data_IF_127987042494
#
_entry.id   IF_127987042494
#
_cell.length_a   1.000
_cell.length_b   1.000
_cell.length_c   1.000
_cell.angle_alpha   90.00
_cell.angle_beta   90.00
_cell.angle_gamma   90.00
#
_symmetry.space_group_name_H-M   'P 1'
#
loop_
_entity.id
_entity.type
_entity.pdbx_description
1 polymer ?
#
# COMPACT_ATOMS: atom_id res chain seq x y z
N UNK A 1 -24.61 12.67 -15.64
CA UNK A 1 -23.42 12.02 -15.68
C UNK A 1 -22.51 13.16 -14.37
N UNK A 2 -21.76 12.24 -14.10
CA UNK A 2 -20.71 12.99 -12.29
C UNK A 2 -19.24 13.27 -13.35
N UNK A 3 -18.45 14.04 -12.31
CA UNK A 3 -17.31 15.16 -12.83
C UNK A 3 -16.59 14.07 -13.46
N UNK A 4 -16.07 12.85 -12.38
CA UNK A 4 -15.01 12.00 -13.18
C UNK A 4 -15.73 11.50 -14.49
N UNK A 5 -16.74 10.94 -14.85
CA UNK A 5 -17.51 10.50 -16.09
C UNK A 5 -17.21 11.63 -17.30
N UNK A 6 -17.24 12.76 -16.89
CA UNK A 6 -16.99 13.95 -17.96
C UNK A 6 -15.36 13.88 -18.33
N UNK A 7 -14.72 13.98 -17.09
CA UNK A 7 -13.27 13.72 -17.16
C UNK A 7 -12.71 12.43 -18.13
N UNK A 8 -13.10 11.58 -17.34
CA UNK A 8 -12.95 9.76 -18.17
C UNK A 8 -13.41 10.68 -19.98
N UNK A 9 -14.67 11.05 -20.16
CA UNK A 9 -15.09 10.91 -21.57
C UNK A 9 -13.86 12.13 -22.08
N UNK A 10 -13.62 13.12 -21.68
CA UNK A 10 -12.86 14.56 -22.18
C UNK A 10 -11.49 13.49 -22.44
N UNK A 11 -10.90 12.77 -21.83
CA UNK A 11 -9.80 12.18 -21.64
C UNK A 11 -9.45 11.38 -23.11
N UNK A 12 -10.82 10.23 -22.79
CA UNK A 12 -11.11 9.39 -24.12
C UNK A 12 -11.20 10.14 -25.65
N UNK A 13 -11.34 11.00 -25.02
CA UNK A 13 -11.57 11.95 -26.57
C UNK A 13 -10.35 12.85 -27.09
N UNK A 14 -9.08 12.95 -26.47
CA UNK A 14 -8.56 13.88 -26.68
C UNK A 14 -7.18 12.96 -26.83
N UNK A 15 -6.90 11.59 -26.10
CA UNK A 15 -6.11 11.10 -25.92
C UNK A 15 -5.63 10.81 -27.26
N UNK A 16 -5.83 9.79 -27.90
CA UNK A 16 -5.77 9.48 -28.93
C UNK A 16 -5.34 10.56 -30.12
N UNK A 17 -5.54 12.02 -30.32
CA UNK A 17 -5.15 12.85 -30.76
C UNK A 17 -3.73 13.60 -30.51
N UNK A 18 -3.55 13.15 -29.29
CA UNK A 18 -2.04 13.56 -28.62
C UNK A 18 -1.07 12.41 -29.03
N UNK A 19 -1.34 11.13 -29.08
CA UNK A 19 -0.23 10.45 -29.36
C UNK A 19 -0.44 9.87 -30.72
N UNK A 20 -1.85 10.76 -31.99
CA UNK A 20 -0.74 10.86 -33.23
C UNK A 20 -0.18 12.25 -33.47
N UNK A 21 -0.24 13.60 -32.65
CA UNK A 21 0.40 14.48 -33.08
C UNK A 21 2.07 14.25 -32.59
N UNK A 22 2.77 13.67 -31.66
CA UNK A 22 4.13 13.34 -30.99
C UNK A 22 4.43 11.80 -31.71
N UNK A 23 5.84 12.19 -32.76
CA UNK A 23 6.71 10.61 -32.66
C UNK A 23 6.79 10.09 -31.58
N UNK A 24 7.76 10.62 -30.61
CA UNK A 24 8.06 10.32 -29.34
C UNK A 24 7.08 10.11 -28.50
N UNK A 25 7.27 9.21 -27.44
CA UNK A 25 5.96 8.54 -26.71
C UNK A 25 6.87 8.60 -25.31
N UNK A 26 7.01 8.86 -24.10
CA UNK A 26 8.17 8.76 -23.24
C UNK A 26 6.91 8.50 -21.79
N UNK A 27 6.96 6.88 -21.73
CA UNK A 27 6.31 6.94 -20.49
C UNK A 27 7.15 7.20 -19.05
N UNK A 28 6.66 7.86 -17.90
CA UNK A 28 7.37 7.57 -16.79
C UNK A 28 6.10 6.74 -15.60
N UNK A 29 6.91 6.53 -14.40
CA UNK A 29 6.38 5.77 -13.42
C UNK A 29 7.01 6.17 -11.94
N UNK A 30 5.97 5.48 -11.24
CA UNK A 30 6.89 6.14 -10.02
C UNK A 30 8.49 5.43 -9.61
N UNK A 31 8.89 5.49 -8.49
CA UNK A 31 10.53 5.46 -8.03
C UNK A 31 10.46 4.44 -7.11
N UNK A 32 9.58 3.65 -6.80
CA UNK A 32 9.49 2.42 -6.09
C UNK A 32 8.31 1.16 -6.52
N UNK A 33 8.77 1.15 -8.09
CA UNK A 33 7.64 0.25 -9.03
C UNK A 33 6.82 -0.59 -8.89
N UNK A 34 5.40 -0.70 -8.87
CA UNK A 34 5.07 -2.14 -8.47
C UNK A 34 4.26 -2.61 -9.61
N UNK A 35 3.31 -3.54 -9.33
CA UNK A 35 2.99 -4.48 -10.58
C UNK A 35 1.87 -3.90 -11.32
N UNK A 36 0.91 -2.63 -11.08
CA UNK A 36 0.77 -1.87 -11.68
C UNK A 36 0.92 -0.77 -12.00
N UNK A 37 2.14 -0.40 -11.53
CA UNK A 37 3.51 0.59 -12.39
C UNK A 37 3.85 0.40 -13.96
N UNK A 38 4.29 -1.22 -13.36
CA UNK A 38 5.06 -2.12 -14.39
C UNK A 38 3.92 -2.32 -15.59
N UNK A 39 2.74 -2.86 -14.94
CA UNK A 39 1.55 -3.11 -15.68
C UNK A 39 1.15 -2.70 -16.70
N UNK A 40 0.75 -1.58 -16.37
CA UNK A 40 0.66 -0.17 -16.98
C UNK A 40 1.92 0.48 -17.85
N UNK A 41 2.81 1.02 -17.44
CA UNK A 41 3.87 1.43 -18.63
C UNK A 41 4.14 0.53 -19.71
N UNK A 42 4.59 -0.91 -19.28
CA UNK A 42 4.45 -1.80 -21.04
C UNK A 42 3.36 -2.58 -21.30
N UNK A 43 2.80 -2.35 -20.43
CA UNK A 43 1.04 -2.76 -21.32
C UNK A 43 0.96 -1.79 -22.36
N UNK A 44 0.74 -0.71 -21.83
CA UNK A 44 0.76 0.68 -22.68
C UNK A 44 1.66 1.10 -23.92
N UNK A 45 2.93 0.66 -23.41
CA UNK A 45 3.79 0.61 -24.42
C UNK A 45 3.74 -0.23 -25.78
N UNK A 46 3.15 -1.51 -25.35
CA UNK A 46 2.83 -2.97 -26.22
C UNK A 46 1.50 -2.42 -26.72
N UNK A 47 0.58 -1.56 -26.50
CA UNK A 47 -0.42 -1.48 -27.54
C UNK A 47 0.00 -0.32 -28.18
N UNK A 48 0.32 0.72 -27.65
CA UNK A 48 0.89 1.62 -28.54
C UNK A 48 1.90 1.19 -29.66
N UNK A 49 2.91 0.66 -29.86
CA UNK A 49 3.36 -0.06 -30.69
C UNK A 49 2.57 -1.06 -31.65
N UNK A 50 1.63 -1.95 -31.34
CA UNK A 50 0.78 -2.44 -32.17
C UNK A 50 0.39 -1.92 -33.34
N UNK A 51 -0.49 -0.42 -32.52
CA UNK A 51 -1.39 0.36 -33.12
C UNK A 51 -0.40 1.71 -34.50
N UNK A 52 0.18 1.81 -33.89
CA UNK A 52 1.13 2.82 -34.53
C UNK A 52 2.71 2.42 -34.45
N UNK A 53 3.18 1.76 -35.21
CA UNK A 53 4.22 0.95 -35.53
C UNK A 53 5.49 2.33 -36.10
N UNK A 54 4.75 3.00 -36.15
CA UNK A 54 6.16 4.44 -36.62
C UNK A 54 6.40 5.27 -35.66
N UNK A 55 5.74 5.11 -34.22
CA UNK A 55 5.66 5.86 -33.09
C UNK A 55 7.06 5.32 -32.36
N UNK A 56 8.34 5.78 -31.64
CA UNK A 56 8.87 5.72 -30.88
C UNK A 56 8.51 5.71 -29.51
N UNK A 57 8.44 4.43 -28.65
CA UNK A 57 7.92 4.48 -27.37
C UNK A 57 8.90 4.05 -25.93
N UNK A 58 9.25 4.84 -25.35
CA UNK A 58 10.17 4.76 -24.40
C UNK A 58 9.69 4.81 -23.57
N UNK A 59 10.37 3.37 -22.15
CA UNK A 59 10.26 3.66 -20.65
C UNK A 59 10.90 3.95 -20.13
N UNK A 60 11.35 5.41 -19.17
CA UNK A 60 11.96 5.55 -18.45
C UNK A 60 11.97 5.57 -16.78
N UNK A 61 12.92 5.44 -16.00
CA UNK A 61 12.48 4.68 -14.96
C UNK A 61 14.18 3.79 -14.29
N UNK A 62 13.52 3.20 -13.75
CA UNK A 62 14.10 1.96 -12.60
C UNK A 62 13.20 0.72 -12.24
N UNK A 63 13.70 -0.27 -12.14
CA UNK A 63 12.91 -1.45 -11.25
C UNK A 63 14.30 -1.87 -10.27
N UNK A 64 14.65 -0.92 -9.49
CA UNK A 64 16.33 -1.75 -8.48
C UNK A 64 15.97 -2.89 -7.60
N UNK A 65 14.39 -3.05 -7.17
CA UNK A 65 14.27 -4.62 -6.36
C UNK A 65 14.09 -5.75 -7.62
N UNK A 66 14.65 -5.29 -9.00
CA UNK A 66 14.16 -6.77 -10.04
C UNK A 66 12.71 -6.98 -9.71
N UNK A 67 11.91 -6.23 -9.61
CA UNK A 67 10.30 -7.13 -9.16
C UNK A 67 9.95 -7.57 -10.55
N UNK A 68 9.26 -8.73 -10.12
CA UNK A 68 8.92 -9.68 -11.79
C UNK A 68 9.98 -9.68 -12.88
N UNK A 69 11.07 -10.00 -12.41
CA UNK A 69 12.55 -10.54 -13.22
C UNK A 69 11.95 -11.49 -13.95
N UNK A 70 11.48 -12.40 -14.27
CA UNK A 70 10.70 -13.30 -15.44
C UNK A 70 9.95 -12.52 -16.24
N UNK A 71 9.36 -11.61 -16.31
CA UNK A 71 9.42 -10.27 -16.98
C UNK A 71 10.45 -9.75 -17.94
N UNK A 72 10.32 -9.74 -19.42
CA UNK A 72 10.82 -8.79 -20.12
C UNK A 72 10.80 -7.85 -20.41
N UNK A 73 11.62 -6.60 -19.32
CA UNK A 73 11.12 -5.50 -19.30
C UNK A 73 12.42 -4.65 -20.02
N UNK A 74 12.45 -3.54 -20.42
CA UNK A 74 13.73 -2.73 -21.10
C UNK A 74 13.19 -1.37 -20.73
N UNK A 75 13.87 -0.41 -19.75
CA UNK A 75 14.15 0.55 -19.65
C UNK A 75 14.68 1.30 -20.29
N UNK A 76 14.51 2.27 -20.97
CA UNK A 76 15.32 3.53 -21.95
C UNK A 76 15.81 4.70 -21.14
N UNK A 77 17.44 4.98 -22.00
CA UNK A 77 17.71 6.31 -20.68
C UNK A 77 17.71 7.18 -21.94
N UNK A 78 17.19 7.86 -21.92
CA UNK A 78 17.16 9.22 -22.88
C UNK A 78 17.62 10.55 -22.43
N UNK A 79 18.44 10.74 -21.18
CA UNK A 79 18.71 12.29 -21.39
C UNK A 79 20.72 12.30 -21.55
N UNK A 80 21.25 11.24 -22.11
CA UNK A 80 22.28 11.16 -23.09
C UNK A 80 22.20 11.27 -24.41
N UNK A 81 21.40 11.72 -25.05
CA UNK A 81 21.23 11.60 -26.12
C UNK A 81 20.83 13.42 -26.56
N UNK A 82 20.97 13.89 -27.88
CA UNK A 82 20.42 15.06 -28.16
C UNK A 82 18.84 14.55 -28.78
N UNK A 83 18.19 14.93 -27.78
CA UNK A 83 17.11 14.15 -27.79
C UNK A 83 15.99 15.61 -28.13
N UNK A 84 14.81 15.87 -29.12
CA UNK A 84 13.76 16.85 -29.34
C UNK A 84 12.98 16.68 -28.33
N UNK A 85 12.86 16.71 -27.07
CA UNK A 85 11.61 16.91 -25.84
C UNK A 85 10.67 17.60 -26.53
N UNK A 86 10.34 18.22 -27.29
CA UNK A 86 9.71 19.51 -27.51
C UNK A 86 8.45 18.85 -29.02
N UNK A 87 8.95 17.62 -29.28
CA UNK A 87 8.02 16.79 -30.14
C UNK A 87 8.31 15.55 -29.22
N UNK A 88 8.02 15.22 -28.37
CA UNK A 88 7.58 13.89 -27.37
C UNK A 88 6.41 14.34 -26.44
N UNK A 89 5.64 13.57 -26.18
CA UNK A 89 4.79 13.35 -25.40
C UNK A 89 5.03 12.65 -24.10
N UNK A 90 5.05 13.37 -22.67
CA UNK A 90 5.35 12.60 -21.76
C UNK A 90 3.84 11.83 -21.11
N UNK A 91 4.17 10.32 -20.74
CA UNK A 91 2.73 10.17 -20.36
C UNK A 91 3.24 9.28 -19.15
N UNK A 92 2.78 9.89 -17.88
CA UNK A 92 2.92 9.57 -16.49
C UNK A 92 1.49 8.26 -15.66
N UNK A 93 2.25 7.47 -15.66
CA UNK A 93 1.41 6.38 -15.24
C UNK A 93 1.88 6.01 -13.59
N UNK A 94 0.40 6.15 -13.51
CA UNK A 94 0.63 5.60 -11.33
C UNK A 94 1.14 6.29 -10.63
N UNK A 95 0.62 7.45 -10.95
CA UNK A 95 1.83 8.43 -10.28
C UNK A 95 1.18 9.67 -9.92
N UNK A 96 0.45 10.05 -8.46
CA UNK A 96 -0.33 11.00 -7.47
C UNK A 96 0.49 12.25 -7.65
N UNK A 97 1.69 12.21 -7.16
CA UNK A 97 2.44 13.43 -6.94
C UNK A 97 3.73 13.29 -8.08
N UNK A 98 4.61 14.80 -7.72
CA UNK A 98 5.67 14.54 -8.88
C UNK A 98 6.80 14.02 -7.96
N UNK A 99 7.19 14.01 -6.54
CA UNK A 99 7.87 13.97 -6.06
C UNK A 99 8.43 12.09 -5.86
N UNK A 100 7.33 11.26 -6.51
CA UNK A 100 6.85 10.02 -6.82
C UNK A 100 7.13 9.64 -8.04
N UNK A 101 7.68 10.53 -9.49
CA UNK A 101 8.05 10.33 -10.34
C UNK A 101 9.95 9.79 -10.15
N UNK A 102 9.94 8.48 -10.72
CA UNK A 102 11.47 8.24 -10.72
C UNK A 102 12.70 8.87 -11.34
N UNK A 103 11.99 9.53 -12.51
CA UNK A 103 13.63 10.33 -12.94
C UNK A 103 12.69 11.84 -12.59
N UNK A 104 11.94 12.56 -11.79
CA UNK A 104 11.21 13.51 -12.05
C UNK A 104 12.57 14.68 -12.39
N UNK A 105 13.31 14.65 -11.30
CA UNK A 105 14.43 15.64 -11.73
C UNK A 105 15.60 15.68 -12.90
N UNK A 106 14.95 14.76 -13.40
CA UNK A 106 16.01 14.71 -14.77
C UNK A 106 15.82 15.08 -15.93
N UNK A 107 14.08 15.23 -15.97
CA UNK A 107 13.18 15.65 -16.62
C UNK A 107 12.46 16.70 -16.23
N UNK A 108 11.66 16.80 -15.43
CA UNK A 108 10.66 17.99 -15.52
C UNK A 108 11.39 19.08 -14.52
N UNK A 109 12.46 18.93 -14.16
CA UNK A 109 12.86 19.70 -13.33
C UNK A 109 13.94 20.76 -14.32
N UNK A 110 14.31 19.67 -15.14
CA UNK A 110 15.65 20.20 -16.27
C UNK A 110 15.03 21.41 -16.82
N UNK A 111 15.45 22.54 -17.17
CA UNK A 111 15.13 23.15 -17.72
C UNK A 111 15.73 23.60 -19.51
N UNK A 112 16.30 22.33 -19.97
CA UNK A 112 16.63 21.76 -20.98
C UNK A 112 15.97 21.07 -21.49
N UNK A 113 14.78 20.47 -21.10
CA UNK A 113 13.88 19.19 -21.47
C UNK A 113 12.25 20.08 -21.15
N UNK A 114 11.41 20.23 -22.17
CA UNK A 114 10.43 20.33 -22.47
C UNK A 114 9.59 19.64 -23.43
N UNK A 115 8.49 19.06 -22.87
CA UNK A 115 7.57 17.93 -23.75
C UNK A 115 6.42 18.71 -24.34
N UNK A 116 6.33 18.27 -25.79
CA UNK A 116 5.48 18.61 -26.46
C UNK A 116 3.59 18.76 -25.79
N UNK A 117 3.39 17.66 -25.02
CA UNK A 117 2.49 17.29 -23.95
C UNK A 117 2.47 16.65 -22.98
N UNK A 118 1.82 16.43 -21.85
CA UNK A 118 1.93 15.82 -20.45
C UNK A 118 0.73 15.23 -20.17
N UNK A 119 0.99 14.11 -19.98
CA UNK A 119 -0.32 13.03 -19.91
C UNK A 119 -0.53 12.59 -18.48
N UNK A 120 -1.26 12.50 -17.78
CA UNK A 120 -1.20 11.83 -16.54
C UNK A 120 -2.79 10.85 -16.46
N UNK A 121 -2.34 9.57 -16.15
CA UNK A 121 -3.53 8.21 -15.73
C UNK A 121 -2.90 7.94 -14.68
N UNK A 122 -3.63 7.95 -13.78
CA UNK A 122 -3.62 7.04 -12.57
C UNK A 122 -5.07 6.89 -11.52
N UNK A 123 -5.40 5.75 -10.86
CA UNK A 123 -6.13 5.55 -9.84
C UNK A 123 -6.29 6.10 -8.00
N UNK A 124 -5.23 6.95 -8.01
CA UNK A 124 -4.69 7.36 -6.85
C UNK A 124 -6.16 8.52 -6.70
N UNK A 125 -6.49 8.77 -5.32
CA UNK A 125 -7.12 9.57 -5.42
C UNK A 125 -6.08 10.83 -4.80
N UNK A 126 -5.47 11.61 -5.64
CA UNK A 126 -4.11 12.63 -5.53
C UNK A 126 -4.77 13.51 -6.55
N UNK A 127 -4.12 14.84 -6.11
CA UNK A 127 -4.28 16.32 -6.69
C UNK A 127 -3.11 16.54 -7.25
N UNK A 128 -2.58 16.52 -8.41
CA UNK A 128 -1.45 16.55 -9.36
C UNK A 128 -0.24 18.21 -8.57
N UNK A 129 0.77 18.20 -8.51
CA UNK A 129 1.46 19.11 -7.85
C UNK A 129 2.10 19.68 -9.00
N UNK A 130 2.39 19.31 -10.52
CA UNK A 130 3.10 19.86 -11.60
C UNK A 130 1.77 19.33 -12.91
N UNK A 131 2.76 20.19 -14.00
CA UNK A 131 1.82 20.68 -14.93
C UNK A 131 1.32 19.42 -15.66
N UNK A 132 -0.04 19.12 -16.16
CA UNK A 132 -0.51 18.17 -17.03
C UNK A 132 -1.85 18.81 -17.94
N UNK A 133 -0.88 18.29 -18.97
CA UNK A 133 -2.42 19.13 -20.79
C UNK A 133 -3.51 18.19 -20.45
N UNK A 134 -3.39 16.89 -20.46
CA UNK A 134 -4.40 15.65 -20.37
C UNK A 134 -4.38 15.07 -18.95
N UNK A 135 -5.41 14.53 -18.34
CA UNK A 135 -5.84 14.19 -16.92
C UNK A 135 -6.99 12.89 -16.67
N UNK A 136 -6.62 11.84 -16.04
CA UNK A 136 -7.42 10.76 -16.10
C UNK A 136 -6.91 10.37 -14.59
N UNK A 137 -7.43 10.95 -13.58
CA UNK A 137 -7.42 10.34 -12.43
C UNK A 137 -8.90 9.80 -11.58
N UNK A 138 -8.96 8.74 -11.62
CA UNK A 138 -10.04 8.18 -11.33
C UNK A 138 -10.21 6.93 -10.12
N UNK A 139 -9.94 6.95 -9.06
CA UNK A 139 -10.23 6.18 -8.16
C UNK A 139 -11.09 5.04 -7.38
N UNK A 140 -12.31 5.37 -8.46
CA UNK A 140 -13.29 4.13 -8.95
C UNK A 140 -12.20 2.93 -9.68
N UNK A 141 -11.28 3.41 -10.03
CA UNK A 141 -10.56 1.83 -10.83
C UNK A 141 -9.62 1.20 -10.05
N UNK A 142 -9.80 0.06 -9.63
CA UNK A 142 -8.94 -0.93 -8.87
C UNK A 142 -7.52 -0.90 -9.14
N UNK A 143 -7.06 -0.34 -10.20
CA UNK A 143 -5.59 -0.27 -10.70
C UNK A 143 -5.69 0.81 -12.26
N UNK A 144 -4.28 1.00 -12.40
CA UNK A 144 -3.91 2.01 -13.34
C UNK A 144 -4.24 1.01 -14.89
N UNK A 145 -4.32 -0.07 -14.51
CA UNK A 145 -4.06 -0.97 -15.82
C UNK A 145 -5.50 -1.08 -15.76
N UNK A 146 -6.19 -1.26 -15.16
CA UNK A 146 -7.60 -1.57 -15.78
C UNK A 146 -8.51 -0.03 -16.47
N UNK A 147 -7.44 1.22 -16.63
CA UNK A 147 -7.41 2.45 -17.02
C UNK A 147 -7.39 2.13 -18.64
N UNK A 148 -6.25 1.67 -18.50
CA UNK A 148 -5.49 0.89 -20.02
C UNK A 148 -5.81 0.39 -20.66
N UNK A 149 -6.39 -1.22 -20.51
CA UNK A 149 -7.60 -1.72 -20.50
C UNK A 149 -8.52 -1.38 -21.06
N UNK A 150 -9.62 -0.12 -20.45
CA UNK A 150 -10.40 0.40 -21.03
C UNK A 150 -10.32 1.25 -22.53
N UNK A 151 -9.48 2.10 -21.93
CA UNK A 151 -8.57 2.81 -23.50
C UNK A 151 -8.37 2.03 -24.04
N UNK A 152 -7.83 1.28 -24.28
CA UNK A 152 -7.41 -0.17 -25.40
C UNK A 152 -8.77 -0.06 -25.99
N UNK A 153 -9.85 -0.56 -25.34
CA UNK A 153 -11.04 -1.07 -25.44
C UNK A 153 -11.84 0.41 -26.48
N UNK A 154 -12.01 1.05 -25.72
CA UNK A 154 -12.61 2.56 -26.48
C UNK A 154 -12.25 2.93 -27.62
N UNK A 155 -10.91 2.55 -27.88
CA UNK A 155 -10.11 2.98 -29.66
C UNK A 155 -10.35 1.93 -30.21
N UNK A 156 -10.40 0.60 -29.75
CA UNK A 156 -10.10 -0.66 -30.78
C UNK A 156 -9.31 -1.62 -31.04
N UNK A 157 -7.91 -0.67 -30.06
CA UNK A 157 -6.89 -1.16 -30.12
C UNK A 157 -6.44 -2.16 -30.06
N UNK A 158 -5.02 -2.99 -31.16
CA UNK A 158 -4.74 -4.05 -30.42
C UNK A 158 -3.95 -4.10 -29.58
N UNK A 159 -4.44 -5.18 -28.79
CA UNK A 159 -3.67 -5.45 -28.05
C UNK A 159 -2.85 -6.85 -27.84
N UNK A 160 -1.67 -6.81 -27.60
CA UNK A 160 -1.05 -8.39 -27.88
C UNK A 160 -0.63 -8.59 -27.01
N UNK A 161 -0.24 -10.16 -26.80
CA UNK A 161 -0.28 -10.77 -25.75
C UNK A 161 0.35 -11.11 -24.50
N UNK A 162 1.48 -10.66 -24.60
CA UNK A 162 2.42 -9.62 -23.76
C UNK A 162 2.51 -8.37 -23.09
N UNK A 163 1.33 -7.50 -24.17
CA UNK A 163 0.89 -6.05 -23.17
C UNK A 163 -0.17 -6.73 -22.44
N UNK A 164 -1.14 -7.80 -23.12
CA UNK A 164 -2.19 -8.03 -21.97
C UNK A 164 -1.79 -8.97 -20.82
N UNK A 165 -0.18 -9.32 -20.97
CA UNK A 165 0.18 -10.00 -19.57
C UNK A 165 0.81 -9.46 -18.63
N UNK A 166 1.20 -8.07 -18.70
CA UNK A 166 2.08 -7.04 -18.12
C UNK A 166 0.44 -6.09 -17.59
N UNK A 167 -0.47 -6.03 -18.40
CA UNK A 167 -1.93 -5.63 -17.68
C UNK A 167 -2.33 -6.33 -16.92
N UNK A 168 -2.63 -7.53 -17.22
CA UNK A 168 -3.30 -8.53 -16.01
C UNK A 168 -2.68 -8.63 -14.85
N UNK A 169 -1.30 -8.71 -14.90
CA UNK A 169 -0.26 -8.30 -13.51
C UNK A 169 -0.60 -7.70 -13.11
N UNK A 170 -0.87 -6.17 -13.33
CA UNK A 170 -0.90 -5.04 -12.39
C UNK A 170 -1.89 -4.96 -11.92
N UNK A 171 -3.12 -5.55 -12.87
CA UNK A 171 -5.01 -5.38 -12.27
C UNK A 171 -4.85 -6.65 -11.08
N UNK A 172 -4.06 -7.73 -11.59
CA UNK A 172 -3.77 -8.40 -10.14
C UNK A 172 -3.04 -8.31 -9.19
N UNK A 173 -1.55 -7.85 -9.11
CA UNK A 173 -1.36 -7.12 -7.95
C UNK A 173 -1.88 -6.22 -7.01
N UNK A 174 -2.23 -5.22 -7.48
CA UNK A 174 -3.27 -3.80 -6.87
C UNK A 174 -4.96 -4.68 -6.10
N UNK A 175 -5.11 -5.67 -7.03
CA UNK A 175 -6.42 -6.02 -6.74
C UNK A 175 -6.95 -6.89 -5.18
N UNK A 176 -5.08 -7.24 -5.06
CA UNK A 176 -4.64 -8.50 -4.48
C UNK A 176 -5.08 -9.94 -4.46
N UNK A 177 -5.47 -9.33 -6.01
CA UNK A 177 -5.70 -11.33 -6.74
C UNK A 177 -7.32 -11.22 -6.52
N UNK A 178 -7.72 -10.19 -6.70
CA UNK A 178 -9.97 -9.77 -6.30
C UNK A 178 -9.83 -10.00 -5.24
N UNK A 179 -9.40 -9.90 -4.10
CA UNK A 179 -9.82 -10.11 -2.93
C UNK A 179 -9.53 -9.00 -1.97
N UNK A 180 -10.36 -7.77 -2.06
CA UNK A 180 -10.42 -5.86 -1.73
C UNK A 180 -11.57 -5.61 -2.28
N UNK A 181 -12.26 -4.43 -1.80
CA UNK A 181 -12.96 -4.14 -1.74
C UNK A 181 -13.24 -2.72 -3.07
N UNK A 182 -12.10 -2.52 -3.72
CA UNK A 182 -11.82 -1.86 -4.70
C UNK A 182 -12.39 -2.61 -6.12
N UNK A 183 -12.22 -3.88 -5.74
CA UNK A 183 -12.61 -5.09 -6.95
C UNK A 183 -14.07 -5.04 -6.75
N UNK A 184 -14.71 -4.42 -8.15
CA UNK A 184 -16.30 -3.92 -8.61
C UNK A 184 -15.84 -5.25 -9.96
N UNK A 185 -17.54 -5.39 -10.49
CA UNK A 185 -17.72 -5.86 -11.50
C UNK A 185 -16.49 -5.44 -12.56
N UNK A 186 -17.06 -4.34 -12.85
CA UNK A 186 -15.92 -3.85 -13.64
C UNK A 186 -14.30 -3.99 -13.93
N UNK A 187 -13.77 -4.05 -12.98
CA UNK A 187 -12.12 -4.85 -12.26
C UNK A 187 -12.12 -5.76 -13.04
N UNK A 188 -13.07 -7.23 -12.84
CA UNK A 188 -13.65 -8.07 -13.35
C UNK A 188 -13.50 -8.47 -14.98
N UNK A 189 -14.17 -7.55 -15.41
CA UNK A 189 -14.72 -7.66 -16.85
C UNK A 189 -13.51 -7.13 -17.51
N UNK A 190 -12.96 -6.37 -16.90
CA UNK A 190 -11.33 -5.94 -17.90
C UNK A 190 -10.05 -6.88 -17.55
N UNK A 191 -10.08 -7.59 -16.51
CA UNK A 191 -9.17 -8.61 -16.61
C UNK A 191 -9.78 -9.91 -17.55
N UNK A 192 -10.72 -10.02 -17.46
CA UNK A 192 -11.47 -10.85 -18.45
C UNK A 192 -10.76 -10.56 -19.97
N UNK A 193 -10.94 -8.91 -20.46
CA UNK A 193 -10.49 -8.55 -21.39
C UNK A 193 -8.94 -8.90 -22.43
N UNK A 194 -8.45 -8.82 -21.03
CA UNK A 194 -6.94 -9.38 -20.96
C UNK A 194 -6.81 -10.57 -21.20
N UNK A 195 -7.07 -11.37 -20.27
CA UNK A 195 -7.13 -13.12 -20.67
C UNK A 195 -7.43 -13.18 -22.11
N UNK A 196 -8.90 -12.86 -22.76
CA UNK A 196 -9.26 -13.18 -24.31
C UNK A 196 -8.77 -12.18 -25.14
N UNK A 197 -7.45 -11.11 -24.61
CA UNK A 197 -6.09 -11.04 -25.51
C UNK A 197 -5.15 -11.84 -25.91
N UNK A 198 -5.12 -12.89 -24.62
CA UNK A 198 -3.78 -14.04 -24.39
C UNK A 198 -3.02 -13.44 -23.19
N UNK A 199 -3.33 -13.09 -22.18
CA UNK A 199 -2.90 -13.00 -21.10
C UNK A 199 -2.47 -14.35 -20.73
N UNK A 200 -1.22 -14.62 -20.00
CA UNK A 200 -0.86 -15.63 -19.23
C UNK A 200 -1.18 -15.95 -17.58
N UNK A 201 -2.38 -15.95 -17.79
CA UNK A 201 -2.88 -15.38 -16.23
C UNK A 201 -2.42 -16.57 -14.69
N UNK A 202 -2.35 -17.70 -15.72
CA UNK A 202 -1.81 -19.25 -15.52
C UNK A 202 -0.34 -18.55 -14.24
N UNK A 203 -0.10 -18.52 -15.50
CA UNK A 203 1.90 -18.29 -15.00
C UNK A 203 2.19 -16.89 -14.25
N UNK A 204 1.01 -15.44 -13.99
CA UNK A 204 1.23 -14.96 -13.57
C UNK A 204 0.85 -15.30 -11.99
N UNK A 205 -0.50 -15.91 -12.05
CA UNK A 205 -0.59 -16.64 -10.43
C UNK A 205 0.43 -17.36 -10.16
N UNK A 206 0.63 -17.89 -10.98
CA UNK A 206 1.91 -19.25 -10.25
C UNK A 206 2.82 -18.34 -9.58
N UNK A 207 3.62 -17.21 -10.49
CA UNK A 207 4.46 -16.69 -10.06
C UNK A 207 4.54 -15.69 -8.78
N UNK A 208 3.10 -15.02 -8.57
CA UNK A 208 2.92 -14.33 -7.57
C UNK A 208 2.75 -14.99 -6.41
N UNK A 209 2.45 -16.21 -6.35
CA UNK A 209 1.84 -16.96 -5.27
C UNK A 209 3.58 -18.11 -4.99
N UNK A 210 4.66 -17.66 -5.82
CA UNK A 210 6.00 -18.53 -5.68
C UNK A 210 6.79 -17.93 -4.47
N UNK A 211 7.21 -18.51 -3.66
CA UNK A 211 7.89 -18.37 -2.44
C UNK A 211 9.37 -18.73 -2.36
N UNK A 212 10.19 -18.47 -2.40
CA UNK A 212 12.13 -19.20 -2.45
C UNK A 212 11.66 -20.32 -0.60
N UNK A 213 12.58 -21.32 -0.84
CA UNK A 213 12.53 -22.11 0.84
C UNK A 213 13.06 -21.09 1.91
N UNK A 214 13.96 -19.81 1.67
CA UNK A 214 14.62 -18.76 2.17
C UNK A 214 13.24 -18.24 2.93
N UNK A 215 12.33 -17.55 1.91
CA UNK A 215 10.97 -16.99 2.43
C UNK A 215 10.40 -17.72 3.15
N UNK A 216 10.10 -19.42 2.84
CA UNK A 216 9.31 -20.00 3.95
C UNK A 216 10.16 -20.42 5.26
N UNK A 217 11.30 -20.31 5.55
CA UNK A 217 11.68 -20.44 6.42
C UNK A 217 11.97 -19.67 7.66
N UNK A 218 11.80 -18.17 6.63
CA UNK A 218 11.94 -17.20 7.69
C UNK A 218 10.19 -16.84 7.91
N UNK A 219 9.74 -17.20 7.17
CA UNK A 219 7.74 -16.80 7.38
C UNK A 219 7.45 -17.97 8.86
N UNK A 220 8.47 -19.20 8.70
CA UNK A 220 8.19 -20.01 10.27
C UNK A 220 9.20 -19.17 10.89
N UNK A 221 10.28 -18.14 10.76
CA UNK A 221 10.87 -17.79 11.92
C UNK A 221 10.07 -16.75 12.52
N UNK A 222 9.31 -15.81 11.88
CA UNK A 222 8.92 -14.78 11.77
C UNK A 222 7.47 -15.35 12.95
N UNK A 223 6.54 -16.17 12.26
CA UNK A 223 5.48 -16.68 12.56
C UNK A 223 5.75 -16.98 14.31
N UNK A 224 7.03 -18.10 14.46
CA UNK A 224 7.38 -18.82 15.85
C UNK A 224 7.75 -17.96 17.24
N UNK A 225 8.06 -16.51 16.20
CA UNK A 225 8.28 -15.32 17.53
C UNK A 225 7.89 -13.99 17.27
N UNK A 226 6.27 -14.88 17.08
CA UNK A 226 5.30 -13.22 17.17
C UNK A 226 4.64 -13.54 18.68
N UNK A 227 4.46 -12.08 18.73
CA UNK A 227 3.35 -11.98 19.93
C UNK A 227 1.71 -11.71 19.50
N UNK A 228 1.00 -11.85 20.14
CA UNK A 228 -0.49 -12.09 19.92
C UNK A 228 -0.96 -11.51 21.19
N UNK A 229 -1.87 -11.00 21.05
CA UNK A 229 -2.55 -10.47 22.19
C UNK A 229 -3.98 -10.57 22.13
N UNK A 230 -5.28 -10.10 22.22
CA UNK A 230 -6.37 -10.03 21.89
C UNK A 230 -6.66 -9.94 20.47
N UNK A 231 -5.80 -8.52 20.25
CA UNK A 231 -7.01 -8.40 18.75
C UNK A 231 -5.67 -7.90 18.14
N UNK A 232 -4.39 -7.90 18.13
CA UNK A 232 -3.27 -7.29 17.64
C UNK A 232 -1.96 -8.63 17.38
N UNK A 233 -1.60 -8.94 16.26
CA UNK A 233 -0.12 -9.50 16.28
C UNK A 233 1.21 -8.92 15.58
N UNK A 234 2.04 -9.12 16.20
CA UNK A 234 3.40 -8.83 15.92
C UNK A 234 4.35 -9.26 15.80
N UNK A 235 5.29 -8.69 15.09
CA UNK A 235 6.79 -9.61 15.01
C UNK A 235 7.85 -8.77 14.95
N UNK A 236 8.85 -8.44 16.02
CA UNK A 236 10.06 -8.33 16.22
C UNK A 236 11.35 -8.51 15.55
N UNK A 237 11.90 -7.87 14.40
CA UNK A 237 13.15 -8.41 13.83
C UNK A 237 14.26 -7.59 14.32
N UNK A 238 15.33 -8.03 14.82
CA UNK A 238 16.31 -7.37 15.05
C UNK A 238 17.08 -7.89 13.99
N UNK A 239 18.54 -7.13 14.14
CA UNK A 239 20.10 -6.95 12.68
C UNK A 239 20.45 -8.20 12.98
N UNK A 240 20.06 -9.15 14.16
CA UNK A 240 21.21 -9.96 14.22
C UNK A 240 19.83 -11.21 13.82
N UNK A 241 18.60 -11.51 13.57
CA UNK A 241 18.11 -11.93 12.94
C UNK A 241 17.76 -11.54 11.28
N UNK A 242 18.06 -10.29 10.68
CA UNK A 242 18.14 -10.62 9.27
C UNK A 242 19.75 -11.13 8.61
N UNK A 243 20.98 -10.75 9.75
CA UNK A 243 22.11 -11.45 9.15
C UNK A 243 21.93 -12.95 9.32
N UNK A 244 21.50 -13.45 10.20
CA UNK A 244 20.90 -14.54 10.48
C UNK A 244 20.40 -15.73 9.18
N UNK A 245 19.46 -14.79 8.20
CA UNK A 245 18.83 -15.17 7.10
C UNK A 245 19.26 -14.38 5.86
N UNK A 246 20.60 -13.65 6.07
CA UNK A 246 21.19 -13.05 5.02
C UNK A 246 20.39 -12.16 3.92
N UNK A 247 19.00 -11.68 4.74
CA UNK A 247 18.12 -10.61 4.40
C UNK A 247 18.08 -9.23 5.10
N UNK A 248 17.78 -8.41 4.16
CA UNK A 248 17.49 -7.09 4.33
C UNK A 248 15.98 -6.97 3.88
N UNK A 249 15.21 -7.61 3.21
CA UNK A 249 14.29 -7.38 2.80
C UNK A 249 13.04 -7.45 3.91
N UNK A 250 12.73 -7.90 5.17
CA UNK A 250 11.91 -8.63 5.85
C UNK A 250 10.33 -7.70 6.66
N UNK A 251 10.93 -6.42 5.94
CA UNK A 251 9.55 -5.23 6.18
C UNK A 251 8.72 -6.37 4.96
N UNK A 252 8.89 -6.40 4.25
CA UNK A 252 7.58 -6.80 3.03
C UNK A 252 7.20 -8.05 3.76
N UNK A 253 7.39 -8.78 4.61
CA UNK A 253 6.79 -9.98 5.12
C UNK A 253 5.69 -10.04 6.44
N UNK A 254 5.40 -8.35 6.42
CA UNK A 254 4.21 -8.16 7.48
C UNK A 254 3.05 -8.85 7.30
N UNK A 255 2.63 -9.25 6.20
CA UNK A 255 1.75 -10.28 5.59
C UNK A 255 2.15 -11.66 6.04
N UNK A 256 2.92 -12.49 6.57
CA UNK A 256 3.01 -13.42 7.47
C UNK A 256 1.95 -13.83 8.41
N UNK A 257 1.46 -12.41 9.26
CA UNK A 257 0.64 -12.65 10.06
C UNK A 257 -0.90 -12.43 9.84
N UNK A 258 -0.98 -12.59 8.07
CA UNK A 258 -2.66 -12.27 7.71
C UNK A 258 -3.36 -12.73 7.55
N UNK A 259 -4.87 -12.62 8.40
CA UNK A 259 -5.99 -14.04 7.76
C UNK A 259 -5.97 -14.78 9.57
N UNK A 260 -5.22 -13.93 10.23
CA UNK A 260 -6.21 -14.37 11.78
C UNK A 260 -7.34 -14.11 12.16
N UNK A 261 -7.99 -15.03 12.13
CA UNK A 261 -9.53 -14.36 12.57
C UNK A 261 -9.98 -13.67 13.58
N UNK A 262 -9.27 -13.45 14.62
CA UNK A 262 -9.51 -12.35 15.98
C UNK A 262 -8.51 -11.14 15.79
N UNK A 263 -7.22 -11.28 15.14
CA UNK A 263 -6.47 -9.79 15.21
C UNK A 263 -6.64 -9.05 13.83
N UNK A 264 -7.60 -7.99 14.51
CA UNK A 264 -7.74 -6.77 13.51
C UNK A 264 -6.45 -5.71 12.75
N UNK A 265 -5.63 -6.08 13.94
CA UNK A 265 -3.87 -5.38 12.90
C UNK A 265 -2.77 -6.53 13.62
N UNK A 266 -1.73 -6.50 12.55
CA UNK A 266 -0.84 -6.45 12.69
C UNK A 266 0.63 -6.16 12.04
N UNK A 267 1.12 -6.39 12.91
CA UNK A 267 2.65 -5.77 12.42
C UNK A 267 3.99 -6.12 12.28
N UNK A 268 5.08 -5.67 12.12
CA UNK A 268 6.09 -6.03 11.83
C UNK A 268 7.06 -4.86 12.19
N UNK A 269 7.95 -5.19 13.30
CA UNK A 269 9.32 -4.02 13.45
C UNK A 269 10.49 -4.48 13.27
N UNK A 270 11.10 -3.90 12.31
CA UNK A 270 12.41 -4.31 11.78
C UNK A 270 13.30 -3.19 12.42
N UNK A 271 14.16 -3.69 12.97
CA UNK A 271 15.40 -3.45 13.92
C UNK A 271 16.36 -2.44 12.75
N UNK A 272 16.94 -1.23 12.91
CA UNK A 272 17.35 -0.31 12.14
C UNK A 272 18.64 -0.15 12.87
N UNK A 273 19.63 0.45 12.40
CA UNK A 273 20.67 1.17 13.15
C UNK A 273 20.22 2.45 14.19
N UNK A 274 21.19 2.60 15.71
CA UNK A 274 20.95 3.67 16.24
C UNK A 274 18.81 3.36 17.21
N UNK A 275 19.00 2.18 17.42
CA UNK A 275 17.65 1.66 18.16
C UNK A 275 16.39 1.59 17.77
N UNK A 276 16.17 2.57 16.59
CA UNK A 276 15.16 2.99 15.73
C UNK A 276 14.35 1.32 15.11
N UNK A 277 13.29 1.53 14.71
CA UNK A 277 12.45 0.48 14.41
C UNK A 277 11.54 0.69 13.22
N UNK A 278 11.29 0.36 12.55
CA UNK A 278 10.42 0.80 11.10
C UNK A 278 9.73 -0.56 11.34
N UNK A 279 8.46 0.22 11.13
CA UNK A 279 7.16 -0.71 11.50
C UNK A 279 6.35 -0.58 10.43
N UNK A 280 5.75 -1.81 9.85
CA UNK A 280 4.89 -1.88 8.60
C UNK A 280 3.60 -2.70 9.40
N UNK A 281 2.34 -1.71 9.50
CA UNK A 281 1.67 -1.63 9.55
C UNK A 281 0.13 -2.20 9.05
N UNK A 282 -0.65 -3.14 9.38
CA UNK A 282 -1.55 -3.47 8.41
C UNK A 282 -3.22 -3.99 8.96
N UNK A 283 -4.09 -3.67 8.56
CA UNK A 283 -5.33 -3.96 9.52
C UNK A 283 -6.54 -4.09 8.56
N UNK A 284 -7.52 -4.82 8.96
CA UNK A 284 -8.58 -5.18 8.39
C UNK A 284 -9.94 -4.12 8.34
N UNK A 285 -10.19 -3.37 9.36
CA UNK A 285 -10.60 -2.22 9.76
C UNK A 285 -10.91 -0.58 10.28
N UNK A 286 -9.46 -0.92 11.31
CA UNK A 286 -8.70 0.06 12.12
C UNK A 286 -8.05 0.99 11.22
N UNK A 287 -7.71 1.96 10.99
CA UNK A 287 -7.19 2.84 10.70
C UNK A 287 -5.53 2.93 10.84
N UNK A 288 -4.87 1.71 9.94
CA UNK A 288 -3.80 1.39 10.13
C UNK A 288 -2.79 3.37 9.64
N UNK A 289 -3.54 4.42 9.14
CA UNK A 289 -2.86 5.37 8.63
C UNK A 289 -2.95 6.00 10.15
N UNK A 290 -3.87 6.28 10.33
CA UNK A 290 -3.85 7.25 11.79
C UNK A 290 -3.04 6.41 12.66
N UNK A 291 -2.98 5.40 12.92
CA UNK A 291 -2.24 4.56 13.72
C UNK A 291 -0.64 5.38 13.76
N UNK A 292 -0.58 5.04 12.10
CA UNK A 292 0.88 5.00 11.79
C UNK A 292 1.48 6.91 12.04
N UNK A 293 0.47 7.64 11.32
CA UNK A 293 0.19 9.15 11.91
C UNK A 293 0.88 9.72 13.06
N UNK A 294 -0.23 9.22 14.26
CA UNK A 294 0.55 9.05 15.61
C UNK A 294 1.82 8.74 15.82
N UNK A 295 2.56 8.15 15.74
CA UNK A 295 3.72 8.16 15.31
C UNK A 295 4.70 8.71 14.48
N UNK A 296 4.33 10.09 13.79
CA UNK A 296 5.18 10.33 12.95
C UNK A 296 5.38 9.62 11.63
N UNK A 297 4.70 8.96 11.45
CA UNK A 297 4.20 8.06 10.24
C UNK A 297 3.32 8.40 8.81
N UNK A 298 2.91 7.63 8.11
CA UNK A 298 2.09 7.75 7.11
C UNK A 298 1.26 6.05 6.16
N UNK A 299 0.22 6.50 5.48
CA UNK A 299 0.38 5.26 4.44
C UNK A 299 -1.24 5.22 4.29
N UNK A 300 -1.88 4.42 3.72
CA UNK A 300 -3.13 3.98 3.40
C UNK A 300 -4.13 3.58 4.86
N UNK A 301 -5.11 4.00 4.43
CA UNK A 301 -6.37 3.16 5.40
C UNK A 301 -6.10 1.99 6.03
N UNK A 302 -5.58 0.77 5.11
CA UNK A 302 -5.35 -0.49 5.86
C UNK A 302 -3.83 -1.15 5.83
N UNK A 303 -3.35 -0.07 5.32
CA UNK A 303 -1.83 -0.32 5.16
C UNK A 303 -0.64 1.06 5.32
N UNK A 304 0.11 1.01 6.71
CA UNK A 304 0.84 2.09 6.76
C UNK A 304 2.07 1.94 7.45
N UNK A 305 2.90 2.69 7.84
CA UNK A 305 4.27 2.75 8.38
C UNK A 305 4.60 3.61 9.14
N UNK A 306 5.49 3.45 10.09
CA UNK A 306 6.04 4.28 11.04
C UNK A 306 7.29 4.30 11.36
N UNK A 307 8.33 5.28 12.49
CA UNK A 307 9.34 4.61 12.67
C UNK A 307 9.40 5.20 14.20
N UNK A 308 9.81 4.02 15.23
CA UNK A 308 9.44 3.99 16.64
C UNK A 308 10.86 3.93 17.03
N UNK A 309 11.02 3.80 18.54
CA UNK A 309 12.38 3.66 19.65
C UNK A 309 11.59 2.63 20.00
N UNK A 310 12.88 1.52 20.67
CA UNK A 310 12.51 0.70 22.03
C UNK A 310 11.11 0.87 22.86
N UNK A 311 11.73 1.72 23.38
CA UNK A 311 10.51 2.39 24.40
C UNK A 311 9.10 2.58 24.18
N UNK A 312 9.14 2.47 22.69
CA UNK A 312 8.10 3.16 22.23
C UNK A 312 7.07 1.74 21.55
N UNK A 313 7.48 0.29 21.77
CA UNK A 313 7.34 -0.70 21.05
C UNK A 313 5.78 -1.06 22.07
N UNK A 314 5.58 -0.53 23.28
CA UNK A 314 4.63 -1.22 23.79
C UNK A 314 3.58 0.02 23.55
N UNK A 315 4.07 1.27 23.80
CA UNK A 315 2.97 2.43 23.52
C UNK A 315 1.85 2.08 22.29
N UNK A 316 2.75 1.32 21.07
CA UNK A 316 2.17 1.54 19.49
C UNK A 316 1.18 0.36 20.47
N UNK A 317 1.88 -0.69 20.58
CA UNK A 317 0.53 -1.82 20.86
C UNK A 317 -0.33 -1.48 21.19
N UNK A 318 -0.30 -0.75 22.38
CA UNK A 318 -1.18 -0.47 23.38
C UNK A 318 -2.32 0.25 22.51
N UNK A 319 -1.83 1.50 21.93
CA UNK A 319 -2.63 2.20 20.89
C UNK A 319 -3.48 1.62 20.26
N UNK A 320 -2.89 0.49 19.06
CA UNK A 320 -3.63 -0.77 18.41
C UNK A 320 -4.75 -1.04 18.86
N UNK A 321 -4.62 -1.48 20.01
CA UNK A 321 -5.83 -2.69 20.71
C UNK A 321 -6.76 -1.52 20.94
N UNK A 322 -5.95 -0.18 21.30
CA UNK A 322 -7.86 0.81 21.82
C UNK A 322 -8.37 1.04 20.77
N UNK A 323 -7.77 1.42 19.29
CA UNK A 323 -8.40 1.66 18.30
C UNK A 323 -8.90 0.30 18.07
N UNK A 324 -8.35 -0.98 17.69
CA UNK A 324 -9.34 -2.20 17.65
C UNK A 324 -10.60 -2.01 18.33
N UNK A 325 -10.63 -2.03 19.67
CA UNK A 325 -11.67 -2.15 20.89
C UNK A 325 -12.36 -0.79 20.33
N UNK A 326 -12.40 0.34 19.67
CA UNK A 326 -13.07 1.50 19.52
C UNK A 326 -14.16 1.43 18.37
N UNK A 327 -13.46 0.91 17.76
CA UNK A 327 -14.04 0.15 16.37
C UNK A 327 -14.90 -1.35 16.41
N UNK A 328 -14.45 -1.68 16.50
CA UNK A 328 -15.48 -2.98 17.41
C UNK A 328 -16.75 -2.02 18.03
N UNK A 329 -16.59 -1.47 18.89
CA UNK A 329 -17.85 -1.17 19.64
C UNK A 329 -18.51 -0.02 18.69
N UNK A 330 -18.04 0.65 17.79
CA UNK A 330 -18.65 1.37 16.79
C UNK A 330 -19.55 0.26 15.88
N UNK A 331 -18.29 -0.57 15.44
CA UNK A 331 -19.98 -1.58 14.58
C UNK A 331 -20.60 -2.45 15.36
N UNK A 332 -20.66 -2.73 16.50
CA UNK A 332 -21.64 -3.31 17.33
C UNK A 332 -22.29 -2.29 17.26
N UNK A 333 -22.58 -0.74 17.44
CA UNK A 333 -23.58 -0.25 17.94
C UNK A 333 -24.19 -0.11 16.07
N UNK A 334 -23.56 0.01 15.04
CA UNK A 334 -23.98 0.52 13.59
C UNK A 334 -25.01 -0.45 13.77
N UNK A 335 -24.60 -1.93 13.82
CA UNK A 335 -25.15 -2.90 13.77
C UNK A 335 -26.86 -3.18 14.68
N UNK A 336 -26.70 -2.83 15.41
CA UNK A 336 -27.80 -2.91 16.78
C UNK A 336 -28.83 -1.72 15.90
N UNK A 337 -28.18 -0.63 15.76
CA UNK A 337 -28.96 0.46 14.83
C UNK A 337 -30.25 0.09 13.69
N UNK A 338 -29.15 -1.17 13.16
CA UNK A 338 -30.15 -1.36 11.69
C UNK A 338 -30.54 -2.23 11.62
N UNK A 339 -30.81 -2.98 12.66
CA UNK A 339 -32.05 -4.22 13.23
C UNK A 339 -33.47 -3.97 12.40
N UNK A 340 -34.14 -4.33 11.51
CA UNK A 340 -35.17 -4.16 11.31
C UNK A 340 -35.86 -4.66 12.54
N UNK A 341 -35.78 -5.35 13.20
CA UNK A 341 -36.78 -6.08 13.97
C UNK A 341 -36.74 -5.27 15.33
N UNK A 342 -36.49 -4.05 15.70
CA UNK A 342 -37.18 -3.46 16.87
C UNK A 342 -38.29 -2.76 16.49
N UNK A 343 -38.76 -3.09 18.51
CA UNK A 343 -39.94 -2.28 18.95
C UNK A 343 -39.67 -1.00 18.54
N UNK A 344 -40.77 -0.04 18.17
CA UNK A 344 -40.75 1.59 18.04
C UNK A 344 -40.40 1.86 19.05
N UNK A 345 -40.50 1.59 20.00
CA UNK A 345 -40.19 2.62 21.85
C UNK A 345 -38.78 1.76 22.25
N UNK A 346 -38.14 1.33 21.67
CA UNK A 346 -36.80 0.59 22.00
C UNK A 346 -35.99 1.32 21.03
N UNK A 347 -36.15 1.23 19.48
CA UNK A 347 -35.46 2.10 18.36
C UNK A 347 -35.75 3.82 19.30
N UNK A 348 -37.08 4.55 19.44
CA UNK A 348 -36.80 5.69 19.46
C UNK A 348 -35.84 5.77 21.05
N UNK A 349 -35.84 5.32 21.99
CA UNK A 349 -34.69 4.63 22.57
C UNK A 349 -33.73 5.23 22.74
N UNK A 350 -33.29 4.24 21.74
CA UNK A 350 -31.89 4.20 21.11
C UNK A 350 -31.54 5.25 20.42
N UNK A 351 -32.34 6.07 19.53
CA UNK A 351 -32.24 7.65 19.28
C UNK A 351 -32.48 8.59 20.16
N UNK A 352 -33.15 8.52 20.71
CA UNK A 352 -33.30 9.30 22.11
C UNK A 352 -31.68 9.56 22.91
N UNK A 353 -31.64 8.64 23.12
CA UNK A 353 -29.93 8.56 23.99
C UNK A 353 -28.78 8.76 23.35
N UNK A 354 -28.97 8.04 22.08
CA UNK A 354 -27.87 8.91 20.78
C UNK A 354 -27.95 10.22 20.77
N UNK A 355 -29.20 10.78 20.72
CA UNK A 355 -29.97 12.51 20.51
C UNK A 355 -29.45 12.86 21.68
N UNK A 356 -29.57 12.56 22.73
CA UNK A 356 -29.28 13.68 24.32
C UNK A 356 -28.20 13.57 24.57
N UNK A 357 -27.73 12.02 24.91
CA UNK A 357 -26.53 11.87 25.91
C UNK A 357 -25.76 10.81 25.70
N UNK A 358 -24.07 11.30 25.32
CA UNK A 358 -23.10 10.28 25.91
C UNK A 358 -22.71 11.27 26.99
N UNK A 359 -22.98 10.86 28.26
CA UNK A 359 -22.34 10.86 29.67
C UNK A 359 -22.96 9.59 30.72
N UNK A 360 -23.23 8.62 30.24
CA UNK A 360 -23.15 7.50 31.04
C UNK A 360 -21.98 6.33 30.74
N UNK A 361 -21.69 5.61 29.28
CA UNK A 361 -20.75 4.96 28.95
C UNK A 361 -19.52 5.62 28.37
N UNK A 362 -19.36 6.95 28.51
CA UNK A 362 -17.92 7.87 28.54
C UNK A 362 -17.72 8.12 29.86
N UNK A 363 -18.85 7.54 31.26
CA UNK A 363 -18.31 7.78 32.65
C UNK A 363 -17.51 6.90 32.59
N UNK A 364 -17.66 5.58 32.09
CA UNK A 364 -17.21 4.07 32.53
C UNK A 364 -16.07 4.67 31.76
N UNK A 365 -15.55 4.97 30.60
CA UNK A 365 -14.28 5.20 29.70
C UNK A 365 -13.43 6.11 30.80
N UNK A 366 -13.90 7.29 31.17
CA UNK A 366 -13.25 8.63 32.05
C UNK A 366 -13.53 8.00 33.46
N UNK A 367 -14.14 6.80 33.99
CA UNK A 367 -13.69 6.60 35.40
C UNK A 367 -12.84 4.94 34.86
N UNK A 368 -12.51 4.33 34.35
CA UNK A 368 -11.51 3.86 33.50
C UNK A 368 -10.14 4.23 33.27
N UNK A 369 -10.34 5.57 32.56
CA UNK A 369 -9.26 6.15 32.18
C UNK A 369 -8.84 6.67 33.67
N UNK A 370 -10.00 7.23 34.75
CA UNK A 370 -9.20 7.70 35.74
C UNK A 370 -8.29 6.40 36.89
N UNK A 371 -9.09 5.26 36.52
CA UNK A 371 -8.97 4.41 37.51
C UNK A 371 -7.30 3.57 36.78
N UNK A 372 -7.22 3.38 35.60
CA UNK A 372 -6.14 3.23 35.11
C UNK A 372 -4.52 4.05 34.85
N UNK A 373 -5.36 5.44 35.08
CA UNK A 373 -4.33 6.63 35.70
C UNK A 373 -3.64 6.43 37.06
N UNK A 374 -4.58 5.92 37.62
CA UNK A 374 -4.32 5.47 39.44
C UNK A 374 -3.50 4.55 39.44
N UNK A 375 -3.79 3.31 38.64
CA UNK A 375 -3.19 2.44 38.91
C UNK A 375 -1.71 2.19 37.88
N UNK A 376 -1.39 3.15 36.82
CA UNK A 376 -0.07 3.60 36.33
C UNK A 376 0.35 4.21 37.53
N UNK A 377 -0.11 5.15 38.65
CA UNK A 377 0.68 5.77 39.10
C UNK A 377 0.53 5.18 40.60
N UNK A 378 0.15 4.43 40.75
CA UNK A 378 -0.09 3.31 41.92
C UNK A 378 0.99 1.67 41.77
N UNK A 379 2.03 2.12 41.13
CA UNK A 379 2.59 0.81 40.37
C UNK A 379 2.10 -0.65 40.54
N UNK A 380 0.57 -0.88 40.36
CA UNK A 380 0.02 -1.68 39.85
C UNK A 380 0.52 -3.07 38.91
N UNK A 381 1.18 -2.70 37.92
CA UNK A 381 1.42 -3.09 36.71
C UNK A 381 3.22 -3.44 37.31
N UNK A 382 3.74 -3.94 38.44
CA UNK A 382 5.07 -4.42 38.78
C UNK A 382 5.51 -4.95 38.19
N UNK A 383 6.58 -4.75 36.80
CA UNK A 383 7.07 -5.71 36.16
C UNK A 383 8.41 -6.55 37.02
N UNK A 384 8.54 -6.72 38.29
CA UNK A 384 9.03 -7.27 38.97
C UNK A 384 8.70 -8.68 39.73
N UNK A 385 7.60 -8.91 39.03
CA UNK A 385 7.02 -11.04 39.64
C UNK A 385 7.30 -11.78 38.59
N UNK A 386 8.20 -11.84 38.08
CA UNK A 386 8.18 -13.35 37.22
C UNK A 386 9.46 -13.69 36.76
N UNK A 387 10.58 -14.04 37.46
CA UNK A 387 12.47 -14.19 36.97
C UNK A 387 12.45 -15.12 36.05
N UNK A 388 11.37 -15.95 36.18
CA UNK A 388 11.63 -17.76 35.39
C UNK A 388 10.93 -17.73 34.28
N UNK A 389 10.59 -16.70 33.35
CA UNK A 389 9.91 -16.73 32.08
C UNK A 389 10.90 -15.59 31.37
N UNK A 390 11.66 -15.08 31.89
CA UNK A 390 13.08 -13.84 30.90
C UNK A 390 14.14 -14.91 30.53
N UNK A 391 13.72 -16.40 30.77
CA UNK A 391 15.27 -17.52 30.44
C UNK A 391 14.83 -17.83 28.98
N UNK A 392 13.65 -18.13 28.52
CA UNK A 392 13.58 -18.72 27.15
C UNK A 392 13.52 -18.22 26.14
N UNK A 393 13.13 -15.83 26.39
CA UNK A 393 13.58 -15.01 24.98
C UNK A 393 14.96 -15.03 24.75
N UNK A 394 16.27 -15.32 24.97
CA UNK A 394 17.63 -15.72 24.18
C UNK A 394 18.04 -13.70 24.57
N UNK A 395 17.14 -12.84 24.85
CA UNK A 395 17.85 -11.75 25.09
C UNK A 395 19.04 -11.31 26.08
N UNK A 396 18.78 -11.97 27.09
CA UNK A 396 19.76 -12.30 28.45
C UNK A 396 21.70 -11.94 28.36
N UNK A 397 21.89 -12.01 27.27
CA UNK A 397 23.30 -12.04 27.75
C UNK A 397 24.46 -11.23 27.27
N UNK A 398 23.53 -9.82 26.78
CA UNK A 398 23.91 -8.58 26.49
C UNK A 398 23.35 -7.28 27.80
N UNK A 399 22.48 -7.59 28.37
CA UNK A 399 21.67 -6.58 29.34
C UNK A 399 22.62 -6.45 30.69
N UNK A 400 23.23 -6.99 31.20
CA UNK A 400 23.76 -6.97 32.45
C UNK A 400 24.98 -7.05 33.11
N UNK A 401 25.44 -5.36 32.79
CA UNK A 401 26.50 -4.89 33.82
C UNK A 401 26.58 -3.51 33.24
N UNK A 402 26.08 -2.84 34.05
CA UNK A 402 26.39 -0.68 33.85
C UNK A 402 26.30 -0.58 35.25
N UNK A 403 25.62 -1.57 36.30
CA UNK A 403 24.82 -0.89 37.50
C UNK A 403 26.30 -1.51 38.79
N UNK A 404 27.37 -2.39 38.98
CA UNK A 404 28.47 -2.58 39.50
C UNK A 404 29.83 -1.84 39.40
N UNK A 405 30.16 -0.81 38.96
CA UNK A 405 31.26 -0.35 39.22
C UNK A 405 31.19 1.46 39.97
N UNK A 406 30.88 1.36 41.12
CA UNK A 406 30.51 2.26 42.16
C UNK A 406 30.44 1.99 43.59
N UNK A 407 31.36 1.07 43.94
CA UNK A 407 31.48 0.50 45.57
C UNK A 407 32.76 -0.79 45.27
N UNK A 408 33.62 -0.05 45.76
CA UNK A 408 34.94 -1.21 45.92
C UNK A 408 36.06 -0.61 44.67
#
# INVERSE_FOLDING_TARGET
>A
MNQRDKDRNHFLKHFQNLVLQFDHIIVFHHNNPDGDCLGSSFGLQGIIHANYPNKRVYVVGSNPNQLYSWMTMKFDNLINYDFDFSNAMAIILDVGQSSRIDCFDKFFRNSRVSFGAVVKIDHHDSVSDFHVDLCWDDPTYASTCCQIVQLSEFYGWKMPPKAATFLYMGICSDSLRFSIDSVVPRTLILAAKTWRNGANYVDIHRRLKSRSWEQIQLSNYLISKAIKTEDVIYGIVTLQDMQKFKTTHVKSMVNVYEHIDDCWIWMLMVEQPNDIFEVSIRSLNASAKDLATKYGGGGHENAAGCRITLDQIQDLVSDAEYMVKTVKAELYYESNLNREDKDPEEAERVKQVVARKNPEVVRDAKNLLKDIKKEREAGVYDVEQNPDQDLELGIGERFVSKKEVAKE
#
